data_IF_641337581370
#
_entry.id   IF_641337581370
#
_cell.length_a   1.000
_cell.length_b   1.000
_cell.length_c   1.000
_cell.angle_alpha   90.00
_cell.angle_beta   90.00
_cell.angle_gamma   90.00
#
_symmetry.space_group_name_H-M   'P 1'
#
loop_
_entity.id
_entity.type
_entity.pdbx_description
1 polymer ?
#
# COMPACT_ATOMS: atom_id res chain seq x y z
N UNK A 1 -4.15 -16.04 -37.96
CA UNK A 1 -4.91 -14.46 -37.76
C UNK A 1 -5.09 -14.25 -36.28
N UNK A 2 -6.20 -15.15 -35.67
CA UNK A 2 -6.94 -14.91 -34.70
C UNK A 2 -6.06 -15.38 -33.56
N UNK A 3 -5.02 -16.37 -33.05
CA UNK A 3 -4.42 -16.96 -32.37
C UNK A 3 -3.03 -16.24 -32.45
N UNK A 4 -2.83 -15.33 -32.75
CA UNK A 4 -1.47 -15.20 -33.19
C UNK A 4 -1.48 -13.38 -32.07
N UNK A 5 -2.38 -12.73 -32.40
CA UNK A 5 -2.89 -11.64 -32.24
C UNK A 5 -3.36 -12.00 -30.49
N UNK A 6 -4.18 -13.09 -29.90
CA UNK A 6 -4.08 -14.02 -28.87
C UNK A 6 -2.58 -14.01 -27.84
N UNK A 7 -2.00 -14.66 -28.84
CA UNK A 7 -0.58 -14.77 -28.13
C UNK A 7 0.47 -13.91 -27.79
N UNK A 8 0.57 -12.98 -28.59
CA UNK A 8 0.99 -11.55 -28.26
C UNK A 8 0.00 -10.32 -27.48
N UNK A 9 -0.91 -10.82 -27.37
CA UNK A 9 -1.64 -10.23 -25.96
C UNK A 9 -0.90 -10.57 -24.81
N UNK A 10 -1.30 -11.84 -24.44
CA UNK A 10 -1.37 -12.81 -23.42
C UNK A 10 0.15 -12.80 -22.95
N UNK A 11 1.24 -12.74 -24.39
CA UNK A 11 3.06 -12.21 -23.87
C UNK A 11 2.96 -10.94 -23.45
N UNK A 12 2.32 -9.88 -23.90
CA UNK A 12 2.39 -8.45 -23.11
C UNK A 12 2.00 -8.01 -22.04
N UNK A 13 0.36 -9.25 -21.39
CA UNK A 13 0.26 -9.10 -19.87
C UNK A 13 1.11 -9.73 -18.77
N UNK A 14 1.93 -10.81 -19.48
CA UNK A 14 2.49 -11.74 -18.69
C UNK A 14 3.92 -11.06 -18.51
N UNK A 15 4.27 -10.49 -19.00
CA UNK A 15 5.87 -9.28 -18.69
C UNK A 15 5.33 -8.26 -17.98
N UNK A 16 4.12 -7.31 -18.03
CA UNK A 16 3.37 -6.46 -17.04
C UNK A 16 3.11 -6.84 -15.78
N UNK A 17 3.13 -8.22 -15.57
CA UNK A 17 2.85 -8.77 -14.29
C UNK A 17 4.02 -9.10 -13.92
N UNK A 18 4.99 -9.58 -14.66
CA UNK A 18 6.44 -10.09 -14.24
C UNK A 18 6.45 -8.83 -13.65
N UNK A 19 7.08 -7.88 -14.39
CA UNK A 19 7.30 -6.35 -13.75
C UNK A 19 7.20 -5.80 -12.54
N UNK A 20 5.68 -6.29 -12.38
CA UNK A 20 4.81 -5.56 -11.04
C UNK A 20 5.66 -6.68 -9.80
N UNK A 21 4.84 -7.57 -10.27
CA UNK A 21 5.72 -8.41 -9.13
C UNK A 21 7.01 -7.79 -8.05
N UNK A 22 7.97 -7.51 -9.64
CA UNK A 22 9.45 -7.64 -9.04
C UNK A 22 9.89 -6.43 -8.53
N UNK A 23 9.27 -5.35 -9.45
CA UNK A 23 9.17 -3.92 -8.80
C UNK A 23 7.91 -4.09 -6.86
N UNK A 24 7.83 -4.97 -6.76
CA UNK A 24 6.78 -4.86 -5.65
C UNK A 24 8.08 -5.52 -4.56
N UNK A 25 8.68 -6.68 -4.73
CA UNK A 25 9.16 -7.73 -4.34
C UNK A 25 10.43 -7.01 -4.08
N UNK A 26 11.37 -5.75 -4.98
CA UNK A 26 12.01 -4.74 -4.43
C UNK A 26 12.24 -3.81 -3.84
N UNK A 27 11.02 -2.98 -3.94
CA UNK A 27 10.42 -1.98 -2.65
C UNK A 27 10.02 -2.44 -1.67
N UNK A 28 9.41 -3.86 -1.34
CA UNK A 28 9.64 -5.20 -0.18
C UNK A 28 10.87 -4.90 0.86
N UNK A 29 12.08 -5.39 -0.14
CA UNK A 29 13.25 -5.33 0.37
C UNK A 29 14.01 -4.40 0.52
N UNK A 30 13.77 -3.33 0.09
CA UNK A 30 14.55 -1.94 0.30
C UNK A 30 13.48 -1.52 1.59
N UNK A 31 12.57 -1.83 2.15
CA UNK A 31 12.15 -1.02 3.03
C UNK A 31 12.75 -2.32 4.63
N UNK A 32 12.77 -3.32 4.29
CA UNK A 32 12.95 -4.18 5.08
C UNK A 32 14.41 -3.82 5.35
N UNK A 33 15.28 -3.90 4.55
CA UNK A 33 16.93 -3.11 4.82
C UNK A 33 16.92 -2.09 5.13
N UNK A 34 16.57 -0.77 4.99
CA UNK A 34 16.31 0.53 5.78
C UNK A 34 15.78 -0.05 7.24
N UNK A 35 14.80 -0.52 7.63
CA UNK A 35 14.14 -1.18 8.70
C UNK A 35 15.13 -2.00 9.77
N UNK A 36 16.14 -2.61 9.12
CA UNK A 36 17.35 -4.05 9.45
C UNK A 36 17.61 -3.28 10.72
N UNK A 37 17.91 -2.50 11.37
CA UNK A 37 18.21 -2.35 12.66
C UNK A 37 16.95 -2.50 14.12
N UNK A 38 16.23 -2.46 13.02
CA UNK A 38 14.33 -2.62 14.22
C UNK A 38 14.50 -4.01 14.45
N UNK A 39 14.48 -4.51 12.62
CA UNK A 39 14.02 -5.71 13.08
C UNK A 39 15.45 -6.64 14.05
N UNK A 40 16.68 -6.02 13.88
CA UNK A 40 17.81 -7.12 14.94
C UNK A 40 17.34 -6.08 16.39
N UNK A 41 16.97 -5.56 16.38
CA UNK A 41 16.24 -5.55 18.00
C UNK A 41 15.09 -6.27 18.27
N UNK A 42 14.05 -6.23 17.71
CA UNK A 42 13.34 -7.04 17.35
C UNK A 42 13.66 -9.42 18.07
N UNK A 43 14.67 -9.46 16.88
CA UNK A 43 15.23 -10.63 17.05
C UNK A 43 15.80 -10.79 18.31
N UNK A 44 16.51 -9.60 18.58
CA UNK A 44 17.59 -9.57 20.13
C UNK A 44 16.54 -10.23 21.17
N UNK A 45 15.22 -9.43 21.69
CA UNK A 45 14.51 -9.42 22.41
C UNK A 45 13.76 -10.75 22.06
N UNK A 46 13.20 -11.27 21.24
CA UNK A 46 12.89 -12.84 20.90
C UNK A 46 13.62 -13.90 21.59
N UNK A 47 14.77 -13.65 21.33
CA UNK A 47 16.18 -14.38 21.45
C UNK A 47 15.85 -14.47 23.65
N UNK A 48 16.00 -13.37 23.67
CA UNK A 48 15.72 -13.51 25.20
C UNK A 48 14.73 -13.60 25.70
N UNK A 49 13.37 -13.79 25.22
CA UNK A 49 11.98 -13.91 25.89
C UNK A 49 11.40 -14.96 25.31
N UNK A 50 12.00 -15.62 23.98
CA UNK A 50 10.95 -16.68 23.93
C UNK A 50 9.61 -15.94 22.76
N UNK A 51 9.20 -15.31 23.36
CA UNK A 51 7.77 -14.59 22.51
C UNK A 51 7.20 -13.15 22.93
N UNK A 52 7.31 -12.96 22.30
CA UNK A 52 6.60 -11.08 22.76
C UNK A 52 4.99 -10.93 22.15
N UNK A 53 4.68 -10.53 23.23
CA UNK A 53 3.64 -10.28 23.31
C UNK A 53 3.35 -8.46 22.34
N UNK A 54 2.02 -7.84 22.20
CA UNK A 54 1.81 -6.82 21.48
C UNK A 54 2.30 -5.68 21.72
N UNK A 55 2.30 -5.38 22.71
CA UNK A 55 2.73 -4.05 23.80
C UNK A 55 4.35 -4.10 23.24
N UNK A 56 5.05 -5.33 23.93
CA UNK A 56 6.41 -5.30 23.74
C UNK A 56 7.11 -5.13 22.42
N UNK A 57 6.09 -5.75 21.08
CA UNK A 57 6.51 -5.52 19.40
C UNK A 57 6.20 -3.81 19.30
N UNK A 58 5.31 -3.57 19.72
CA UNK A 58 4.71 -1.93 19.47
C UNK A 58 6.05 -1.14 19.86
N UNK A 59 6.30 -1.47 21.17
CA UNK A 59 7.89 -0.58 21.61
C UNK A 59 9.26 -0.35 20.59
N UNK A 60 9.15 -2.03 19.92
CA UNK A 60 10.57 -1.97 19.24
C UNK A 60 10.06 -1.54 17.97
N UNK A 61 8.98 -1.87 17.54
CA UNK A 61 8.17 -0.57 16.00
C UNK A 61 8.03 0.62 16.23
N UNK A 62 8.57 1.16 17.40
CA UNK A 62 8.09 2.84 17.25
C UNK A 62 9.70 3.51 16.57
N UNK A 63 10.59 2.67 16.62
CA UNK A 63 11.61 3.35 15.73
C UNK A 63 11.89 3.11 14.10
N UNK A 64 10.36 2.63 13.91
CA UNK A 64 10.18 1.98 12.11
C UNK A 64 10.10 3.63 11.37
N UNK A 65 11.15 3.16 10.22
CA UNK A 65 11.14 4.48 9.00
C UNK A 65 9.54 4.19 8.26
N UNK A 66 8.44 4.75 8.40
CA UNK A 66 7.22 4.77 7.67
C UNK A 66 7.43 5.10 6.20
N UNK A 67 8.02 4.73 5.30
CA UNK A 67 7.58 4.91 4.25
C UNK A 67 6.71 6.05 3.58
N UNK A 68 6.56 6.39 2.80
CA UNK A 68 5.00 7.53 2.05
C UNK A 68 4.11 6.45 1.80
N UNK A 69 3.06 6.93 1.63
CA UNK A 69 1.55 5.76 1.59
C UNK A 69 1.63 5.81 -0.34
N UNK A 70 1.55 4.43 -0.49
CA UNK A 70 1.58 4.21 -2.48
C UNK A 70 0.38 4.93 -2.80
N UNK A 71 -0.04 5.73 -3.76
CA UNK A 71 -1.33 6.09 -4.54
C UNK A 71 -2.03 5.16 -5.11
N UNK A 72 -3.61 5.34 -4.94
CA UNK A 72 -3.97 3.95 -5.51
C UNK A 72 -3.80 3.42 -6.45
N UNK A 73 -3.35 2.10 -6.86
CA UNK A 73 -3.55 1.55 -8.04
C UNK A 73 -5.03 2.07 -8.95
N UNK A 74 -4.59 2.24 -9.98
CA UNK A 74 -5.66 2.69 -10.88
C UNK A 74 -6.10 1.22 -12.20
N UNK A 75 -5.06 1.00 -11.77
CA UNK A 75 -5.06 -0.32 -13.32
C UNK A 75 -4.80 0.18 -14.94
N UNK A 76 -4.95 1.62 -15.28
CA UNK A 76 -4.89 2.31 -16.20
C UNK A 76 -4.28 3.70 -16.16
N UNK A 77 -3.33 4.37 -16.48
CA UNK A 77 -3.24 5.78 -16.40
C UNK A 77 -4.24 6.49 -17.04
N UNK A 78 -5.22 5.85 -17.46
CA UNK A 78 -6.14 7.22 -17.53
C UNK A 78 -7.42 7.52 -16.21
N UNK A 79 -7.42 6.50 -15.82
CA UNK A 79 -8.55 5.75 -14.41
C UNK A 79 -8.12 7.00 -13.40
N UNK A 80 -9.34 8.07 -12.87
CA UNK A 80 -8.82 8.94 -11.82
C UNK A 80 -9.39 8.15 -10.64
N UNK A 81 -9.34 8.03 -9.73
CA UNK A 81 -10.22 7.86 -8.59
C UNK A 81 -11.41 9.15 -8.16
N UNK A 82 -12.55 8.27 -7.82
CA UNK A 82 -13.66 8.84 -7.68
C UNK A 82 -13.46 9.65 -6.11
N UNK A 83 -13.32 10.99 -5.73
CA UNK A 83 -13.40 11.40 -4.44
C UNK A 83 -14.60 11.30 -3.66
N UNK A 84 -15.86 11.14 -4.26
CA UNK A 84 -17.11 11.46 -3.44
C UNK A 84 -17.17 10.09 -2.64
N UNK A 85 -17.35 10.48 -1.19
CA UNK A 85 -17.31 9.53 -0.07
C UNK A 85 -18.40 8.62 -0.39
N UNK A 86 -18.73 7.67 0.33
CA UNK A 86 -19.90 6.51 0.21
C UNK A 86 -20.72 7.49 0.34
N UNK A 87 -22.04 6.81 -0.39
CA UNK A 87 -23.42 7.18 -0.17
C UNK A 87 -23.78 7.79 0.92
N UNK A 88 -24.12 8.88 1.22
CA UNK A 88 -24.98 8.75 2.71
C UNK A 88 -26.06 7.77 2.88
N UNK A 89 -25.74 6.71 3.52
CA UNK A 89 -27.22 6.14 3.57
C UNK A 89 -27.48 6.53 4.93
N UNK A 90 -29.02 6.56 5.40
CA UNK A 90 -29.50 6.33 7.12
C UNK A 90 -29.10 5.42 7.63
N UNK A 91 -27.94 5.13 8.88
CA UNK A 91 -27.29 4.65 9.83
C UNK A 91 -29.02 4.06 9.91
N UNK A 92 -28.76 2.17 9.62
CA UNK A 92 -29.91 1.92 10.40
C UNK A 92 -30.02 1.91 11.58
N UNK A 93 -30.89 1.79 12.55
CA UNK A 93 -31.24 2.02 13.42
C UNK A 93 -30.70 0.87 14.90
N UNK A 94 -29.10 1.25 15.37
CA UNK A 94 -28.68 0.70 15.88
C UNK A 94 -29.66 -1.10 16.21
N UNK A 95 -29.26 -1.64 15.67
CA UNK A 95 -29.50 -3.24 16.21
C UNK A 95 -28.04 -3.79 17.79
N UNK A 96 -27.86 -2.90 18.01
CA UNK A 96 -26.88 -3.68 19.20
C UNK A 96 -25.24 -3.91 19.07
N UNK A 97 -25.12 -3.44 17.98
CA UNK A 97 -23.18 -4.41 18.09
C UNK A 97 -22.85 -2.91 17.28
N UNK A 98 -22.67 -2.12 17.96
CA UNK A 98 -21.51 -0.80 17.50
C UNK A 98 -20.56 -0.89 18.70
N UNK A 99 -19.18 -1.12 18.15
CA UNK A 99 -17.72 -0.95 18.10
C UNK A 99 -17.10 -1.05 17.24
N UNK A 100 -16.82 -0.49 16.21
CA UNK A 100 -15.26 -0.38 14.99
C UNK A 100 -14.94 1.19 15.58
N UNK A 101 -14.27 1.50 16.70
CA UNK A 101 -14.01 2.93 16.11
C UNK A 101 -13.23 3.39 15.11
N UNK A 102 -12.88 4.68 14.71
CA UNK A 102 -12.52 5.52 12.99
C UNK A 102 -11.65 4.57 12.64
N UNK A 103 -11.33 3.89 10.92
CA UNK A 103 -10.13 3.70 10.96
C UNK A 103 -9.51 5.27 10.31
N UNK A 104 -8.25 5.26 10.93
CA UNK A 104 -7.75 6.94 10.72
C UNK A 104 -7.36 7.39 9.39
N UNK A 105 -7.55 8.62 9.38
CA UNK A 105 -7.41 9.10 8.12
C UNK A 105 -6.18 9.43 8.17
N UNK A 106 -5.38 8.93 7.03
CA UNK A 106 -3.76 9.75 6.80
C UNK A 106 -4.24 10.72 6.05
N UNK A 107 -4.05 11.75 6.25
CA UNK A 107 -4.19 12.73 4.97
C UNK A 107 -3.16 12.88 3.76
N UNK A 108 -3.91 11.99 2.91
CA UNK A 108 -3.46 12.27 1.35
C UNK A 108 -3.66 13.70 1.00
N UNK A 109 -1.97 14.38 1.59
CA UNK A 109 -1.82 15.90 0.83
C UNK A 109 -1.92 16.02 -0.68
N UNK A 110 -2.72 16.59 -1.22
CA UNK A 110 -3.36 16.68 -2.30
C UNK A 110 -2.14 17.49 -2.79
N UNK A 111 -1.63 18.15 -4.14
CA UNK A 111 -1.11 19.11 -5.23
C UNK A 111 0.01 19.85 -4.84
N UNK A 112 1.05 20.41 -5.59
CA UNK A 112 1.28 20.59 -6.54
C UNK A 112 1.79 20.41 -8.00
N UNK A 113 0.45 21.30 -8.89
CA UNK A 113 0.65 21.11 -10.14
C UNK A 113 1.97 22.05 -10.68
N UNK A 114 3.01 21.61 -11.75
CA UNK A 114 3.39 22.68 -12.67
C UNK A 114 3.30 21.39 -13.86
N UNK A 115 2.41 21.89 -14.96
CA UNK A 115 2.25 21.66 -16.49
C UNK A 115 3.12 23.14 -16.71
N UNK A 116 3.74 23.27 -17.99
CA UNK A 116 3.61 24.27 -19.34
C UNK A 116 3.81 23.09 -20.42
N UNK A 117 2.48 22.75 -20.88
CA UNK A 117 2.41 23.17 -21.94
C UNK A 117 3.81 23.92 -23.20
N UNK A 118 4.21 23.52 -24.20
CA UNK A 118 4.51 23.47 -25.45
C UNK A 118 3.99 23.15 -25.78
N UNK A 119 3.28 23.76 -27.18
CA UNK A 119 2.43 23.94 -28.59
C UNK A 119 3.68 24.48 -29.38
N UNK A 120 4.50 23.62 -30.35
CA UNK A 120 5.15 23.54 -31.53
C UNK A 120 5.44 22.67 -32.52
#
# INVERSE_FOLDING_TARGET
HGREYSEEIAGAIDEEVRTFIESAHQEAYDILIANRDVLDALVHELLEKETLDRAEIDAVFQALQLQEVRPAWTGSARRQPDTRGPIDHPRPMANGHSELAPVLETPLSADETTTPDEAQ
#
